data_IF_444476577399
#
_entry.id   IF_444476577399
#
_cell.length_a   1.000
_cell.length_b   1.000
_cell.length_c   1.000
_cell.angle_alpha   90.00
_cell.angle_beta   90.00
_cell.angle_gamma   90.00
#
_symmetry.space_group_name_H-M   'P 1'
#
loop_
_entity.id
_entity.type
_entity.pdbx_description
1 polymer ?
#
# COMPACT_ATOMS: atom_id res chain seq x y z
N UNK A 1 3.12 -17.34 -12.56
CA UNK A 1 3.42 -16.24 -13.08
C UNK A 1 1.82 -15.19 -12.51
N UNK A 2 0.72 -15.26 -12.78
CA UNK A 2 0.10 -14.37 -12.43
C UNK A 2 -0.06 -13.71 -11.33
N UNK A 3 -0.24 -14.49 -10.59
CA UNK A 3 -0.08 -14.01 -8.93
C UNK A 3 1.15 -12.95 -8.43
N UNK A 4 2.36 -13.07 -9.39
CA UNK A 4 3.76 -12.76 -9.36
C UNK A 4 3.53 -11.23 -9.85
N UNK A 5 2.96 -11.34 -10.88
CA UNK A 5 1.97 -9.83 -11.47
C UNK A 5 1.62 -8.86 -10.62
N UNK A 6 0.46 -9.40 -10.11
CA UNK A 6 -0.53 -8.88 -9.22
C UNK A 6 0.58 -8.62 -7.77
N UNK A 7 1.35 -9.40 -7.19
CA UNK A 7 2.20 -9.04 -6.32
C UNK A 7 3.08 -7.92 -6.69
N UNK A 8 4.11 -7.90 -7.73
CA UNK A 8 4.51 -6.60 -8.60
C UNK A 8 3.82 -5.35 -8.88
N UNK A 9 2.84 -5.06 -8.86
CA UNK A 9 1.77 -4.13 -8.72
C UNK A 9 0.77 -3.94 -7.61
N UNK A 10 1.07 -4.45 -6.47
CA UNK A 10 0.78 -3.97 -5.18
C UNK A 10 0.82 -2.91 -4.30
N UNK A 11 1.44 -2.14 -5.15
CA UNK A 11 1.96 -1.00 -4.85
C UNK A 11 3.10 -1.34 -2.95
N UNK A 12 3.05 -2.31 -2.14
CA UNK A 12 3.95 -2.70 -1.21
C UNK A 12 5.34 -2.55 -2.01
N UNK A 13 5.60 -4.05 -2.47
CA UNK A 13 7.20 -3.65 -2.48
C UNK A 13 7.65 -2.23 -3.42
N UNK A 14 7.24 -1.76 -4.03
CA UNK A 14 7.52 -0.51 -5.37
C UNK A 14 6.41 0.60 -5.55
N UNK A 15 6.61 1.72 -4.50
CA UNK A 15 5.82 2.51 -4.69
C UNK A 15 5.66 2.88 -5.77
N UNK A 16 4.20 2.88 -6.63
CA UNK A 16 3.87 3.47 -8.25
C UNK A 16 4.44 5.18 -8.31
N UNK A 17 4.75 6.10 -7.50
CA UNK A 17 5.28 7.43 -7.46
C UNK A 17 7.10 7.16 -7.83
N UNK A 18 7.53 5.91 -7.26
CA UNK A 18 9.03 5.95 -7.79
C UNK A 18 9.56 5.26 -8.36
N UNK A 19 8.41 5.00 -9.69
CA UNK A 19 8.60 3.93 -10.97
C UNK A 19 9.41 4.77 -11.69
N UNK A 20 10.54 4.71 -12.32
CA UNK A 20 11.32 5.40 -13.23
C UNK A 20 10.23 5.28 -15.22
N UNK A 21 9.10 4.66 -15.03
CA UNK A 21 8.65 4.55 -16.15
C UNK A 21 7.01 4.74 -15.69
N UNK A 22 6.90 6.26 -15.51
CA UNK A 22 5.30 6.29 -14.63
C UNK A 22 4.06 5.40 -16.10
N UNK A 23 4.28 5.53 -17.19
CA UNK A 23 2.90 4.52 -17.68
C UNK A 23 2.75 3.27 -16.95
N UNK A 24 4.32 2.20 -16.53
CA UNK A 24 3.63 1.35 -15.89
C UNK A 24 2.35 1.49 -14.59
N UNK A 25 2.66 2.30 -14.14
CA UNK A 25 1.66 2.86 -13.33
C UNK A 25 0.13 2.28 -13.28
N UNK A 26 -0.40 2.52 -15.10
CA UNK A 26 -1.36 2.08 -15.46
C UNK A 26 -2.42 0.88 -14.99
N UNK A 27 -0.97 -0.10 -14.78
CA UNK A 27 -0.63 -1.24 -14.78
C UNK A 27 -1.70 -1.74 -13.51
N UNK A 28 -1.24 -1.34 -12.38
CA UNK A 28 -1.98 -0.66 -11.13
C UNK A 28 -3.87 -0.87 -11.45
N UNK A 29 -4.43 -0.34 -12.13
CA UNK A 29 -5.70 -0.62 -12.21
C UNK A 29 -6.54 -2.32 -12.62
N UNK A 30 -5.23 -2.85 -12.84
CA UNK A 30 -5.57 -4.15 -13.53
C UNK A 30 -5.39 -5.21 -12.18
N UNK A 31 -4.93 -4.62 -11.49
CA UNK A 31 -4.32 -5.36 -9.58
C UNK A 31 -5.17 -5.96 -9.32
N UNK A 32 -5.86 -6.78 -8.75
CA UNK A 32 -6.67 -6.91 -7.98
C UNK A 32 -6.30 -6.80 -6.24
N UNK A 33 -5.09 -7.38 -6.11
CA UNK A 33 -3.77 -7.05 -4.85
C UNK A 33 -3.81 -5.35 -4.52
N UNK A 34 -3.61 -4.68 -5.95
CA UNK A 34 -3.16 -3.37 -5.32
C UNK A 34 -4.86 -2.51 -4.67
N UNK A 35 -6.18 -2.88 -5.06
CA UNK A 35 -7.32 -2.89 -4.54
C UNK A 35 -7.34 -2.93 -3.03
N UNK A 36 -6.96 -4.77 -2.88
CA UNK A 36 -7.21 -5.33 -2.10
C UNK A 36 -5.86 -4.52 -0.47
N UNK A 37 -4.95 -4.50 -1.48
CA UNK A 37 -4.01 -3.91 -0.22
C UNK A 37 -4.33 -2.07 0.27
N UNK A 38 -4.63 -1.11 -0.60
CA UNK A 38 -5.27 -0.20 -0.68
C UNK A 38 -6.65 -0.02 0.46
N UNK A 39 -7.50 -1.20 0.26
CA UNK A 39 -8.65 -1.62 1.21
C UNK A 39 -8.21 -1.68 2.68
N UNK A 40 -7.22 -2.63 3.05
CA UNK A 40 -7.03 -2.81 4.25
C UNK A 40 -5.98 -1.68 4.97
N UNK A 41 -5.11 -1.10 4.06
CA UNK A 41 -4.46 -0.46 4.59
C UNK A 41 -5.27 0.90 5.20
N UNK A 42 -6.31 1.55 4.31
CA UNK A 42 -7.62 2.42 4.38
C UNK A 42 -8.36 2.13 6.06
N UNK A 43 -8.92 0.93 6.20
CA UNK A 43 -9.33 0.10 7.39
C UNK A 43 -8.19 0.06 8.53
N UNK A 44 -7.27 -0.13 8.38
CA UNK A 44 -6.08 -0.52 9.08
C UNK A 44 -5.21 1.01 9.59
N UNK A 45 -5.35 1.90 8.77
CA UNK A 45 -4.73 3.51 9.35
C UNK A 45 -5.49 4.54 9.23
N UNK A 46 -6.75 4.84 9.00
CA UNK A 46 -7.68 5.48 8.75
C UNK A 46 -8.26 5.71 9.67
N UNK A 47 -7.86 7.23 9.88
CA UNK A 47 -8.23 7.81 11.04
C UNK A 47 -7.72 7.19 12.56
N UNK A 48 -6.65 6.40 12.61
CA UNK A 48 -5.92 6.31 13.57
C UNK A 48 -4.90 6.95 14.00
N UNK A 49 -4.45 6.86 15.53
CA UNK A 49 -3.89 8.08 15.74
C UNK A 49 -3.36 7.82 17.10
N UNK A 50 -1.86 7.66 17.39
CA UNK A 50 -0.88 6.80 17.99
C UNK A 50 -0.23 7.49 19.38
N UNK A 51 -0.38 8.24 20.67
CA UNK A 51 0.67 8.84 21.27
C UNK A 51 1.69 8.50 21.02
N UNK A 52 2.83 9.61 20.80
CA UNK A 52 4.02 9.36 20.68
C UNK A 52 4.75 10.25 21.86
N UNK A 53 4.11 10.62 22.64
CA UNK A 53 4.69 11.76 23.95
C UNK A 53 6.07 10.91 24.28
N UNK A 54 6.18 9.84 24.82
CA UNK A 54 7.44 9.36 25.32
C UNK A 54 8.63 8.98 24.46
N UNK A 55 8.19 9.01 22.93
CA UNK A 55 9.25 9.27 22.05
C UNK A 55 9.31 7.93 21.74
N UNK A 56 10.69 8.36 21.06
CA UNK A 56 11.14 6.38 20.23
C UNK A 56 12.92 5.74 21.38
N UNK A 57 12.75 4.93 21.69
CA UNK A 57 13.66 4.48 22.63
C UNK A 57 15.34 4.57 21.61
N UNK A 58 16.02 5.19 22.29
CA UNK A 58 18.23 4.93 21.95
C UNK A 58 18.07 3.88 20.96
N UNK A 59 17.50 2.72 20.85
CA UNK A 59 17.43 1.44 20.24
C UNK A 59 16.40 1.15 18.90
N UNK A 60 15.58 1.76 19.33
CA UNK A 60 14.81 2.10 18.26
C UNK A 60 15.28 3.04 17.15
N UNK A 61 15.23 3.75 17.38
CA UNK A 61 16.35 5.25 16.81
C UNK A 61 17.81 4.82 16.13
N UNK A 62 18.52 3.85 16.54
CA UNK A 62 20.04 2.87 16.20
C UNK A 62 19.15 2.03 15.15
N UNK A 63 17.96 1.09 15.19
CA UNK A 63 17.28 0.43 14.29
C UNK A 63 16.67 1.13 13.08
N UNK A 64 16.17 2.21 13.17
CA UNK A 64 16.20 3.42 12.32
C UNK A 64 17.27 3.81 11.39
N UNK A 65 18.39 3.90 11.97
CA UNK A 65 19.47 4.56 10.91
C UNK A 65 20.39 2.79 10.61
N UNK A 66 19.92 1.49 11.10
CA UNK A 66 20.17 0.91 10.12
C UNK A 66 19.28 0.03 8.93
N UNK A 67 18.30 0.58 8.81
CA UNK A 67 17.18 0.24 8.13
C UNK A 67 17.60 1.84 6.77
N UNK A 68 17.36 3.04 7.33
CA UNK A 68 17.74 4.19 6.22
C UNK A 68 19.47 4.18 6.38
N UNK A 69 20.23 3.51 6.26
CA UNK A 69 22.01 4.04 6.04
C UNK A 69 21.56 4.90 4.83
N UNK A 70 22.44 6.21 5.38
CA UNK A 70 22.37 7.24 4.48
C UNK A 70 21.69 8.08 4.42
N UNK A 71 20.65 8.52 5.68
CA UNK A 71 19.39 9.21 5.48
C UNK A 71 20.08 10.50 6.20
N UNK A 72 20.19 11.32 5.20
CA UNK A 72 20.86 13.18 6.00
C UNK A 72 20.07 13.28 7.10
N UNK A 73 18.78 12.98 7.33
CA UNK A 73 17.62 13.16 8.25
C UNK A 73 18.13 12.54 9.76
N UNK A 74 18.43 11.28 9.72
CA UNK A 74 18.41 10.88 10.70
C UNK A 74 20.33 11.04 11.09
N UNK A 75 20.97 11.58 10.14
CA UNK A 75 22.46 11.97 10.94
C UNK A 75 22.19 12.88 11.76
N UNK A 76 21.28 13.66 11.39
CA UNK A 76 21.35 15.15 11.92
C UNK A 76 21.05 15.01 13.24
N UNK A 77 21.01 15.65 14.39
CA UNK A 77 21.35 15.38 15.92
C UNK A 77 20.46 16.41 16.32
N UNK A 78 19.77 16.87 15.97
CA UNK A 78 18.35 17.93 15.77
C UNK A 78 16.96 17.37 15.70
N UNK A 79 17.23 15.87 14.60
CA UNK A 79 16.30 15.41 14.30
C UNK A 79 16.12 13.97 14.87
N UNK A 80 16.96 13.58 15.03
CA UNK A 80 17.03 12.58 16.34
C UNK A 80 16.70 12.87 18.00
N UNK A 81 17.35 13.74 18.17
CA UNK A 81 16.67 14.51 19.65
C UNK A 81 15.66 14.82 20.09
N UNK A 82 14.67 15.34 18.37
CA UNK A 82 13.33 15.75 18.39
C UNK A 82 12.53 14.37 18.14
N UNK A 83 12.83 13.38 17.60
CA UNK A 83 12.55 11.77 17.37
C UNK A 83 12.56 11.22 19.05
N UNK A 84 13.51 11.16 19.59
CA UNK A 84 13.80 10.55 21.09
C UNK A 84 12.90 12.10 22.06
N UNK A 85 12.36 13.03 21.88
CA UNK A 85 12.01 14.35 22.83
C UNK A 85 10.57 14.46 22.09
N UNK A 86 9.89 14.22 21.47
CA UNK A 86 8.79 15.00 20.86
C UNK A 86 7.95 16.26 21.25
N UNK A 87 8.05 16.25 22.91
CA UNK A 87 6.80 16.60 23.36
C UNK A 87 5.47 15.92 24.05
N UNK A 88 4.90 16.86 24.98
CA UNK A 88 3.82 15.54 25.58
C UNK A 88 2.41 15.92 24.89
N UNK A 89 2.75 16.93 23.88
CA UNK A 89 1.57 16.82 22.54
C UNK A 89 1.86 15.78 21.29
N UNK A 90 2.64 15.37 21.08
CA UNK A 90 3.13 14.24 20.39
C UNK A 90 1.59 13.65 19.99
N UNK A 91 1.12 13.73 18.40
CA UNK A 91 0.58 12.72 17.92
C UNK A 91 0.94 11.91 16.34
N UNK A 92 0.93 10.78 16.28
CA UNK A 92 1.37 10.12 15.18
C UNK A 92 0.34 9.80 14.40
N UNK A 93 0.01 10.82 13.55
CA UNK A 93 -1.06 10.15 12.29
C UNK A 93 -0.90 9.58 11.44
N UNK A 94 -1.30 8.00 11.27
CA UNK A 94 -1.45 7.54 10.22
C UNK A 94 -1.74 7.82 9.03
N UNK A 95 -2.43 8.79 8.78
CA UNK A 95 -3.62 9.21 7.53
C UNK A 95 -2.16 9.82 6.68
N UNK A 96 -0.92 10.25 7.20
CA UNK A 96 0.06 10.57 6.17
C UNK A 96 0.85 9.17 5.52
N UNK A 97 0.57 8.32 5.96
CA UNK A 97 1.06 7.07 5.46
C UNK A 97 0.07 6.90 4.38
N UNK A 98 -1.53 7.00 4.50
CA UNK A 98 -1.94 6.31 3.25
C UNK A 98 -2.14 7.90 2.36
N UNK A 99 -1.99 9.33 2.78
CA UNK A 99 -1.61 9.74 1.78
C UNK A 99 -0.21 9.54 1.06
N UNK A 100 1.10 9.28 1.46
CA UNK A 100 2.20 8.76 1.03
C UNK A 100 2.09 7.48 0.03
N UNK A 101 1.38 6.90 0.42
CA UNK A 101 0.86 5.43 -0.75
C UNK A 101 -0.10 5.92 -1.89
N UNK A 102 -0.61 7.12 -1.51
CA UNK A 102 -1.84 8.04 -2.73
C UNK A 102 -3.22 7.12 -2.67
N UNK A 103 -3.54 6.54 -1.33
CA UNK A 103 -4.99 5.71 -0.89
C UNK A 103 -5.85 6.79 -0.47
N UNK A 104 -5.84 7.52 -1.53
CA UNK A 104 -7.17 8.24 -1.38
C UNK A 104 -8.67 7.76 -1.52
N UNK A 105 -8.94 6.28 -2.12
CA UNK A 105 -10.37 6.37 -2.16
C UNK A 105 -10.92 5.44 -0.40
N UNK A 106 -12.37 5.74 -0.46
CA UNK A 106 -12.63 4.91 0.42
C UNK A 106 -13.02 3.77 0.50
N UNK A 107 -13.16 2.89 1.54
CA UNK A 107 -13.20 1.55 1.61
C UNK A 107 -14.23 0.84 1.00
N UNK A 108 -15.34 1.88 1.13
CA UNK A 108 -16.67 1.40 0.08
C UNK A 108 -16.48 1.11 -1.72
N UNK A 109 -15.50 2.41 -2.28
CA UNK A 109 -15.56 2.27 -3.31
C UNK A 109 -14.32 1.40 -3.69
N UNK A 110 -13.44 0.70 -3.01
CA UNK A 110 -12.41 -0.38 -2.63
C UNK A 110 -13.24 -1.38 -2.99
N UNK A 111 -13.96 -2.34 -2.12
CA UNK A 111 -15.07 -2.89 -2.00
C UNK A 111 -15.41 -3.24 -3.67
N UNK A 112 -16.15 -1.89 -3.22
CA UNK A 112 -17.38 -2.41 -4.95
C UNK A 112 -16.24 -2.31 -6.13
N UNK A 113 -15.00 -1.87 -6.36
CA UNK A 113 -14.03 -2.24 -7.31
C UNK A 113 -14.10 -3.74 -7.27
N UNK A 114 -13.16 -4.08 -6.09
CA UNK A 114 -13.10 -5.61 -6.30
C UNK A 114 -14.37 -6.60 -6.09
N UNK A 115 -15.49 -6.46 -6.34
CA UNK A 115 -16.54 -7.32 -6.13
C UNK A 115 -17.25 -7.14 -7.57
N UNK A 116 -16.71 -5.93 -8.36
CA UNK A 116 -16.71 -5.99 -9.61
C UNK A 116 -15.71 -6.65 -10.51
N UNK A 117 -14.38 -6.70 -10.12
CA UNK A 117 -13.55 -7.34 -10.78
C UNK A 117 -13.67 -9.14 -10.47
N UNK A 118 -14.14 -8.77 -9.80
CA UNK A 118 -14.41 -10.57 -9.23
C UNK A 118 -15.81 -11.22 -10.17
N UNK A 119 -16.86 -10.18 -10.00
CA UNK A 119 -17.91 -10.42 -11.11
C UNK A 119 -17.28 -10.80 -12.48
N UNK A 120 -16.53 -9.55 -12.76
CA UNK A 120 -15.98 -9.45 -14.26
C UNK A 120 -15.27 -10.94 -14.42
N UNK A 121 -14.48 -11.17 -13.72
CA UNK A 121 -13.33 -12.45 -14.19
C UNK A 121 -14.05 -13.88 -14.33
N UNK A 122 -14.94 -13.94 -13.19
CA UNK A 122 -16.40 -14.92 -13.52
C UNK A 122 -16.55 -14.75 -14.33
N UNK A 123 -17.63 -13.95 -14.95
CA UNK A 123 -18.12 -13.55 -16.35
C UNK A 123 -17.16 -14.17 -17.67
N UNK A 124 -16.21 -13.84 -17.64
CA UNK A 124 -15.09 -14.17 -18.57
C UNK A 124 -14.45 -16.03 -18.64
N UNK A 125 -14.80 -16.17 -17.30
CA UNK A 125 -13.84 -17.67 -17.19
C UNK A 125 -15.23 -18.55 -18.21
N UNK A 126 -16.44 -18.30 -17.14
CA UNK A 126 -17.65 -18.87 -17.65
C UNK A 126 -17.88 -19.04 -19.00
N UNK A 127 -17.87 -17.43 -20.08
CA UNK A 127 -17.99 -17.85 -21.32
C UNK A 127 -17.10 -18.46 -21.91
N UNK A 128 -15.83 -18.25 -21.54
CA UNK A 128 -14.37 -19.16 -21.97
C UNK A 128 -14.70 -20.45 -21.83
N UNK A 129 -15.01 -20.58 -20.83
CA UNK A 129 -15.14 -22.28 -21.06
C UNK A 129 -16.42 -22.50 -21.58
N UNK A 130 -17.71 -22.38 -21.95
CA UNK A 130 -18.76 -22.37 -22.93
C UNK A 130 -18.13 -22.45 -23.79
N UNK A 131 -17.30 -21.33 -24.70
CA UNK A 131 -17.08 -21.45 -25.73
C UNK A 131 -16.06 -22.00 -26.00
N UNK A 132 -14.73 -23.11 -25.46
CA UNK A 132 -14.48 -24.16 -25.26
C UNK A 132 -15.26 -25.28 -25.57
N UNK A 133 -15.97 -25.85 -24.64
CA UNK A 133 -17.08 -26.32 -24.44
C UNK A 133 -17.93 -26.71 -25.87
N UNK A 134 -18.16 -25.99 -26.87
CA UNK A 134 -18.87 -25.80 -27.36
C UNK A 134 -18.19 -26.26 -28.82
N UNK A 135 -16.68 -25.80 -28.45
CA UNK A 135 -15.65 -26.46 -30.11
C UNK A 135 -15.11 -27.53 -29.94
N UNK A 136 -15.24 -28.35 -28.85
CA UNK A 136 -14.76 -29.61 -28.24
C UNK A 136 -15.87 -30.86 -28.68
N UNK A 137 -17.30 -29.99 -28.45
CA UNK A 137 -18.59 -30.69 -29.12
C UNK A 137 -18.59 -30.84 -30.28
N UNK A 138 -17.68 -30.33 -31.38
CA UNK A 138 -18.32 -30.20 -32.60
C UNK A 138 -16.60 -31.01 -33.22
#
# INVERSE_FOLDING_TARGET
MWSTVQLLMSNFFITFHDLRFQWLAFLKWFSALYYSFEGLARVEFGGAAFDCSRGIDASGVTFLKQLLPHSRFLDMSSVTAALMHPGDDCVADTDALLRFYRFERSFKDTAITLSAYYACTHVCTFLIMLMVGRRERR
#
